data_IF_931813484562
#
_entry.id   IF_931813484562
#
_cell.length_a   1.000
_cell.length_b   1.000
_cell.length_c   1.000
_cell.angle_alpha   90.00
_cell.angle_beta   90.00
_cell.angle_gamma   90.00
#
_symmetry.space_group_name_H-M   'P 1'
#
loop_
_entity.id
_entity.type
_entity.pdbx_description
1 polymer ?
#
# COMPACT_ATOMS: atom_id res chain seq x y z
N UNK A 1 -10.05 -0.82 10.43
CA UNK A 1 -8.79 -0.03 10.17
C UNK A 1 -8.73 1.29 10.06
N UNK A 2 -8.66 1.90 10.70
CA UNK A 2 -8.11 3.35 10.70
C UNK A 2 -7.03 3.85 10.30
N UNK A 3 -7.04 4.37 9.16
CA UNK A 3 -5.47 4.82 8.42
C UNK A 3 -4.62 6.26 8.66
N UNK A 4 -3.80 6.57 9.43
CA UNK A 4 -3.10 7.80 9.45
C UNK A 4 -2.08 7.60 8.38
N UNK A 5 -2.45 8.51 7.40
CA UNK A 5 -1.55 9.32 5.84
C UNK A 5 -1.02 10.35 6.68
N UNK A 6 0.10 10.67 5.65
CA UNK A 6 1.55 11.62 5.94
C UNK A 6 0.84 12.95 6.62
N UNK A 7 1.43 13.49 7.31
CA UNK A 7 1.09 15.06 8.56
C UNK A 7 0.99 14.10 9.87
N UNK A 8 1.14 13.05 9.72
CA UNK A 8 1.96 12.67 11.56
C UNK A 8 3.28 12.94 11.53
N UNK A 9 4.18 12.77 11.13
CA UNK A 9 5.33 13.85 10.95
C UNK A 9 5.68 14.77 10.06
N UNK A 10 6.79 15.38 10.64
CA UNK A 10 7.18 17.15 10.17
C UNK A 10 7.80 17.12 8.63
N UNK A 11 8.75 16.23 8.33
CA UNK A 11 9.14 15.90 7.16
C UNK A 11 9.44 14.39 7.16
N UNK A 12 9.69 14.06 5.75
CA UNK A 12 9.83 12.43 5.29
C UNK A 12 11.51 12.62 6.16
N UNK A 13 11.18 10.89 6.86
CA UNK A 13 12.44 10.32 7.99
C UNK A 13 12.58 10.84 9.38
N UNK A 14 11.60 11.92 9.25
CA UNK A 14 11.19 12.01 10.95
C UNK A 14 10.96 10.87 11.90
N UNK A 15 10.17 10.19 11.38
CA UNK A 15 9.82 9.23 12.36
C UNK A 15 8.92 9.26 13.17
N UNK A 16 8.94 10.31 13.61
CA UNK A 16 7.92 10.72 15.03
C UNK A 16 6.73 11.76 14.89
N UNK A 17 5.83 11.31 15.69
CA UNK A 17 4.58 12.36 16.24
C UNK A 17 4.88 13.45 16.09
N UNK A 18 4.26 14.49 15.50
CA UNK A 18 4.33 16.17 15.51
C UNK A 18 3.36 16.25 16.47
N UNK A 19 4.15 16.82 18.24
CA UNK A 19 3.12 16.65 19.30
C UNK A 19 1.82 17.98 19.25
N UNK A 20 1.97 19.18 18.33
CA UNK A 20 1.63 19.92 18.20
C UNK A 20 -0.04 19.69 17.40
N UNK A 21 0.42 18.47 16.49
CA UNK A 21 -0.95 18.19 15.86
C UNK A 21 -1.73 16.62 16.49
N UNK A 22 -0.64 16.17 17.01
CA UNK A 22 -0.96 14.91 17.74
C UNK A 22 -0.38 14.47 19.25
N UNK A 23 -0.83 15.43 20.32
CA UNK A 23 -0.62 15.60 21.59
C UNK A 23 -0.20 14.85 22.48
N UNK A 24 -1.18 13.98 22.17
CA UNK A 24 -1.33 12.29 22.88
C UNK A 24 -1.89 11.28 22.17
N UNK A 25 -0.80 10.27 21.16
CA UNK A 25 -1.30 9.29 19.69
C UNK A 25 -1.21 8.23 20.56
N UNK A 26 -0.60 8.12 21.84
CA UNK A 26 -0.70 7.07 23.02
C UNK A 26 -2.16 6.25 23.24
N UNK A 27 -2.69 7.95 23.94
CA UNK A 27 -3.95 7.97 24.78
C UNK A 27 -4.95 7.59 23.27
N UNK A 28 -4.90 8.59 22.07
CA UNK A 28 -6.14 8.51 20.72
C UNK A 28 -5.75 7.13 20.51
N UNK A 29 -4.39 6.04 20.06
CA UNK A 29 -4.96 4.56 19.99
C UNK A 29 -5.45 3.49 20.79
N UNK A 30 -5.20 4.10 22.12
CA UNK A 30 -6.08 3.68 23.27
C UNK A 30 -7.35 3.70 23.28
N UNK A 31 -7.92 4.78 22.58
CA UNK A 31 -9.59 5.20 22.65
C UNK A 31 -9.55 4.47 21.59
N UNK A 32 -9.47 4.28 20.40
CA UNK A 32 -9.45 3.91 18.97
C UNK A 32 -9.37 2.15 19.29
N UNK A 33 -8.65 1.80 19.99
CA UNK A 33 -8.73 0.17 20.54
C UNK A 33 -9.44 -0.24 21.25
N UNK A 34 -10.14 0.58 22.34
CA UNK A 34 -11.35 0.62 23.17
C UNK A 34 -12.52 0.73 22.17
N UNK A 35 -12.88 1.17 20.78
CA UNK A 35 -13.74 1.23 20.16
C UNK A 35 -13.70 0.37 18.75
N UNK A 36 -12.57 -0.81 19.17
CA UNK A 36 -12.27 -1.90 18.48
C UNK A 36 -11.44 -1.82 17.09
N UNK A 37 -11.38 -0.34 16.86
CA UNK A 37 -10.39 -0.01 15.95
C UNK A 37 -8.81 -0.67 16.16
N UNK A 38 -8.23 -1.37 14.68
CA UNK A 38 -6.90 -1.44 14.55
C UNK A 38 -6.73 0.07 14.06
N UNK A 39 -5.30 0.07 14.06
CA UNK A 39 -4.57 1.55 13.43
C UNK A 39 -3.60 1.18 12.37
N UNK A 40 -3.08 1.91 10.96
CA UNK A 40 -2.15 1.69 10.35
C UNK A 40 -1.81 3.31 10.13
N UNK A 41 -0.38 3.13 9.59
CA UNK A 41 0.32 4.40 9.72
C UNK A 41 1.04 4.49 8.13
N UNK A 42 0.85 5.53 7.53
CA UNK A 42 1.94 5.73 6.58
C UNK A 42 3.44 5.76 6.40
N UNK A 43 4.37 5.10 6.53
CA UNK A 43 5.48 5.50 6.14
C UNK A 43 6.30 5.42 4.63
N UNK A 44 7.16 5.75 4.47
CA UNK A 44 8.08 6.17 3.58
C UNK A 44 9.61 5.98 3.17
N UNK A 45 10.36 5.67 2.06
CA UNK A 45 11.59 5.27 2.07
C UNK A 45 12.59 6.44 2.55
N UNK A 46 12.40 7.85 2.16
CA UNK A 46 12.75 8.84 2.12
C UNK A 46 13.20 9.68 3.01
N UNK A 47 14.61 9.98 3.38
CA UNK A 47 14.94 10.54 4.85
C UNK A 47 15.31 12.49 4.47
N UNK A 48 15.01 13.06 5.09
CA UNK A 48 15.26 14.37 5.16
C UNK A 48 16.52 14.75 5.87
N UNK A 49 17.26 15.70 5.37
CA UNK A 49 18.45 16.26 6.10
C UNK A 49 18.72 16.34 7.32
N UNK A 50 17.11 17.10 7.60
CA UNK A 50 17.36 17.73 9.06
C UNK A 50 16.56 16.76 9.57
N UNK A 51 16.14 15.68 9.03
CA UNK A 51 15.69 14.66 10.46
C UNK A 51 16.51 14.44 11.81
N UNK A 52 16.08 14.16 12.83
CA UNK A 52 16.70 14.03 13.57
C UNK A 52 17.76 12.62 13.99
N UNK A 53 17.31 11.25 12.96
CA UNK A 53 17.67 10.46 12.14
C UNK A 53 18.98 10.50 11.50
N UNK A 54 19.03 11.19 10.38
CA UNK A 54 19.77 11.47 9.27
C UNK A 54 21.35 11.19 9.70
N UNK A 55 22.07 11.47 10.86
CA UNK A 55 23.31 11.09 10.87
C UNK A 55 23.80 9.89 11.23
N UNK A 56 22.25 9.08 12.22
CA UNK A 56 22.33 7.51 12.42
C UNK A 56 22.60 6.61 11.58
N UNK A 57 21.81 7.34 10.65
CA UNK A 57 22.13 6.11 8.91
C UNK A 57 22.93 6.75 8.22
N UNK A 58 23.24 8.22 7.92
CA UNK A 58 24.19 8.97 7.11
C UNK A 58 25.11 8.55 7.17
N UNK A 59 25.74 8.19 8.76
CA UNK A 59 27.42 7.98 9.29
C UNK A 59 27.64 6.36 9.15
N UNK A 60 27.07 5.27 8.66
CA UNK A 60 27.30 4.04 8.24
C UNK A 60 26.93 3.76 7.52
N UNK A 61 26.76 4.77 6.06
CA UNK A 61 26.33 4.41 4.93
C UNK A 61 25.15 3.95 4.55
N UNK A 62 24.15 4.07 5.08
CA UNK A 62 22.87 3.21 4.99
C UNK A 62 21.34 4.32 3.98
N UNK A 63 21.95 5.34 3.84
CA UNK A 63 21.45 5.86 3.20
C UNK A 63 21.84 6.18 1.50
N UNK A 64 20.89 5.94 0.50
CA UNK A 64 20.72 5.91 -0.85
C UNK A 64 21.32 7.86 -1.45
N UNK A 65 22.05 8.27 -2.03
CA UNK A 65 21.37 9.89 -2.38
C UNK A 65 21.81 9.77 -3.69
N UNK A 66 21.16 10.79 -4.77
CA UNK A 66 21.41 11.03 -5.75
C UNK A 66 21.25 12.60 -6.05
N UNK A 67 21.75 12.56 -7.84
CA UNK A 67 22.11 14.37 -8.51
C UNK A 67 20.51 15.00 -8.23
N UNK A 68 20.60 15.84 -7.47
CA UNK A 68 19.44 17.02 -7.63
C UNK A 68 19.15 16.93 -9.36
N UNK A 69 20.28 17.08 -10.26
CA UNK A 69 19.67 17.77 -11.61
C UNK A 69 19.12 16.96 -12.05
N UNK A 70 19.28 15.64 -11.85
CA UNK A 70 18.59 14.93 -12.68
C UNK A 70 17.17 13.90 -12.31
N UNK A 71 16.54 14.98 -11.10
CA UNK A 71 15.35 15.01 -10.78
C UNK A 71 14.16 16.01 -11.49
N UNK A 72 13.46 15.09 -11.54
CA UNK A 72 12.25 16.72 -11.72
C UNK A 72 11.85 17.25 -10.70
N UNK A 73 11.33 18.55 -10.45
CA UNK A 73 10.52 19.35 -8.93
C UNK A 73 9.23 18.49 -9.17
N UNK A 74 9.43 17.16 -9.35
CA UNK A 74 7.40 16.86 -8.30
C UNK A 74 7.69 16.09 -6.90
N UNK A 75 8.83 15.10 -6.77
CA UNK A 75 8.57 14.19 -5.84
C UNK A 75 9.84 13.52 -5.51
N UNK A 76 10.68 13.27 -4.15
CA UNK A 76 10.51 13.66 -3.33
C UNK A 76 10.23 15.62 -2.99
N UNK A 77 9.61 16.11 -2.26
CA UNK A 77 9.39 17.68 -1.94
C UNK A 77 10.75 17.79 -1.04
N UNK A 78 10.18 19.27 -0.47
CA UNK A 78 11.59 19.89 0.42
C UNK A 78 13.08 19.34 -0.10
N UNK A 79 13.27 19.44 -1.28
CA UNK A 79 14.92 19.37 -1.28
C UNK A 79 14.87 17.72 -0.58
N UNK A 80 14.83 17.22 -0.74
CA UNK A 80 14.91 15.55 0.07
C UNK A 80 15.83 14.98 -0.93
N UNK A 81 16.67 14.47 -0.73
CA UNK A 81 18.15 13.84 -1.50
C UNK A 81 18.53 12.36 -0.95
N UNK A 82 17.63 11.71 -0.13
CA UNK A 82 18.18 10.56 0.47
C UNK A 82 17.33 9.38 0.67
N UNK A 83 17.19 8.24 0.12
CA UNK A 83 16.30 7.39 0.90
C UNK A 83 16.87 5.77 1.53
N UNK A 84 16.43 5.76 2.59
CA UNK A 84 17.09 4.42 3.10
C UNK A 84 17.85 3.58 2.54
N UNK A 85 19.00 2.74 2.36
CA UNK A 85 19.44 1.60 1.82
C UNK A 85 18.51 0.38 2.13
N UNK A 86 17.57 0.06 2.08
CA UNK A 86 16.81 -1.62 2.44
C UNK A 86 17.79 -2.51 1.75
N UNK A 87 18.09 -2.47 0.81
CA UNK A 87 19.68 -3.58 0.35
C UNK A 87 20.56 -3.58 2.00
N UNK A 88 20.49 -2.77 2.59
CA UNK A 88 21.77 -2.95 3.40
C UNK A 88 21.11 -4.17 5.28
N UNK A 89 21.51 -5.06 5.51
CA UNK A 89 21.03 -5.54 5.91
C UNK A 89 20.77 -4.86 7.54
N UNK A 90 21.67 -4.00 7.94
CA UNK A 90 22.00 -3.12 9.09
C UNK A 90 21.09 -1.96 8.99
N UNK A 91 20.97 -1.40 7.62
CA UNK A 91 19.91 -0.31 7.83
C UNK A 91 18.79 -0.86 7.92
N UNK A 92 18.25 -2.30 7.37
CA UNK A 92 16.90 -2.85 7.73
C UNK A 92 16.48 -2.58 9.42
N UNK A 93 17.57 -3.25 9.87
CA UNK A 93 17.62 -3.14 11.49
C UNK A 93 17.65 -1.79 12.17
N UNK A 94 18.31 -1.18 11.80
CA UNK A 94 18.42 0.02 12.13
C UNK A 94 16.75 1.22 12.09
N UNK A 95 16.52 1.04 11.11
CA UNK A 95 15.07 1.44 10.42
C UNK A 95 14.09 0.90 11.19
N UNK A 96 13.75 -0.53 11.30
CA UNK A 96 13.12 -1.26 12.25
C UNK A 96 13.30 -0.39 13.99
N UNK A 97 14.40 -0.48 14.56
CA UNK A 97 14.59 -0.08 15.86
C UNK A 97 14.16 1.76 15.84
N UNK A 98 14.06 2.41 15.08
CA UNK A 98 12.82 3.64 14.84
C UNK A 98 11.92 3.50 14.67
N UNK A 99 11.00 2.52 13.76
CA UNK A 99 10.08 2.33 13.62
C UNK A 99 9.50 1.80 15.24
N UNK A 100 9.98 0.57 15.41
CA UNK A 100 9.10 -0.20 16.86
C UNK A 100 8.70 0.54 18.10
N UNK A 101 8.96 1.92 17.98
CA UNK A 101 8.11 2.62 19.24
C UNK A 101 6.83 3.11 18.87
N UNK A 102 6.59 2.95 17.68
CA UNK A 102 5.25 3.56 16.94
C UNK A 102 4.13 1.91 17.13
N UNK A 103 4.76 0.99 16.87
CA UNK A 103 4.30 -0.46 17.16
C UNK A 103 4.17 -0.42 18.49
N UNK A 104 4.49 -0.24 19.67
CA UNK A 104 4.51 -0.18 21.12
C UNK A 104 3.38 1.39 21.37
N UNK A 105 3.43 1.95 20.63
CA UNK A 105 2.14 2.99 20.76
C UNK A 105 1.26 2.81 20.45
N UNK A 106 1.04 1.58 20.15
CA UNK A 106 -0.58 1.46 19.26
C UNK A 106 -0.83 1.13 17.88
N UNK A 107 0.52 1.31 16.75
CA UNK A 107 0.34 0.85 15.58
C UNK A 107 0.07 -0.46 15.32
N UNK A 108 -0.79 -1.42 14.30
CA UNK A 108 -0.93 -2.25 13.98
C UNK A 108 -0.85 -2.81 12.50
N UNK A 109 -0.36 -1.79 11.89
CA UNK A 109 0.12 -1.74 10.06
C UNK A 109 0.89 -0.83 10.12
N UNK A 110 1.44 -1.13 8.75
CA UNK A 110 1.71 0.35 8.15
C UNK A 110 1.68 0.15 6.86
N UNK A 111 1.32 1.43 6.30
CA UNK A 111 1.46 1.57 4.44
C UNK A 111 2.59 2.30 4.33
N UNK A 112 3.19 1.39 3.08
CA UNK A 112 4.58 1.62 3.03
C UNK A 112 4.51 1.89 1.43
N UNK A 113 4.49 3.63 1.94
CA UNK A 113 4.28 4.33 0.07
C UNK A 113 5.08 4.26 -0.36
N UNK A 114 5.52 5.09 -1.64
CA UNK A 114 6.89 5.70 -2.48
C UNK A 114 7.71 4.53 -2.48
N UNK A 115 7.35 3.20 -2.22
CA UNK A 115 8.37 2.10 -2.38
C UNK A 115 9.22 1.81 -3.46
N UNK A 116 8.59 2.11 -4.91
CA UNK A 116 9.25 2.16 -6.15
C UNK A 116 10.91 2.78 -6.27
N UNK A 117 10.62 3.94 -4.81
CA UNK A 117 11.33 5.32 -4.72
C UNK A 117 11.20 5.66 -6.40
N UNK A 118 9.88 6.87 -5.95
CA UNK A 118 9.45 7.72 -7.36
C UNK A 118 10.85 8.31 -8.15
N UNK A 119 11.68 8.68 -6.94
CA UNK A 119 12.58 9.09 -7.51
C UNK A 119 13.97 8.54 -7.10
N UNK A 120 14.33 7.67 -8.22
CA UNK A 120 15.23 6.72 -8.37
C UNK A 120 15.96 6.95 -9.44
N UNK A 121 17.23 7.99 -9.71
CA UNK A 121 17.90 8.38 -10.59
C UNK A 121 18.90 7.34 -10.98
N UNK A 122 19.31 7.15 -12.83
CA UNK A 122 20.57 6.31 -12.72
C UNK A 122 22.01 7.15 -12.07
N UNK A 123 22.60 6.43 -11.15
CA UNK A 123 23.64 6.60 -10.34
C UNK A 123 23.48 6.82 -9.35
N UNK A 124 22.30 6.55 -8.40
CA UNK A 124 21.46 6.76 -7.37
C UNK A 124 22.69 5.49 -6.15
N UNK A 125 23.19 5.73 -5.26
CA UNK A 125 24.41 5.22 -4.22
C UNK A 125 24.12 5.70 -3.11
N UNK A 126 24.64 5.37 -2.17
CA UNK A 126 25.13 3.26 -2.52
C UNK A 126 23.68 2.60 -2.38
N UNK A 127 23.87 1.60 -2.76
CA UNK A 127 23.49 0.56 -2.40
C UNK A 127 23.93 -0.88 -2.37
N UNK A 128 23.66 -1.46 -1.05
CA UNK A 128 24.50 -3.05 -0.57
C UNK A 128 24.99 -3.77 -1.81
N UNK A 129 23.63 -4.12 -2.06
CA UNK A 129 23.68 -5.80 -2.90
C UNK A 129 24.29 -4.94 -4.66
N UNK A 130 24.40 -3.86 -4.81
CA UNK A 130 25.09 -3.58 -5.97
C UNK A 130 24.94 -2.09 -6.24
N UNK A 131 24.51 -2.17 -7.85
CA UNK A 131 23.94 -1.18 -8.72
C UNK A 131 22.50 -1.04 -8.69
N UNK A 132 22.01 0.13 -8.55
CA UNK A 132 20.61 0.50 -8.79
C UNK A 132 19.50 -0.25 -9.10
N UNK A 133 20.04 -0.78 -10.49
CA UNK A 133 19.52 -1.81 -11.01
C UNK A 133 18.99 -3.24 -10.96
N UNK A 134 19.93 -3.50 -9.91
CA UNK A 134 20.12 -4.61 -9.47
C UNK A 134 18.82 -5.09 -8.20
N UNK A 135 18.58 -3.43 -7.67
CA UNK A 135 18.16 -2.90 -6.12
C UNK A 135 16.84 -2.67 -6.66
N UNK A 136 16.48 -1.66 -7.52
CA UNK A 136 15.38 -0.98 -7.73
C UNK A 136 13.99 -1.08 -7.59
N UNK A 137 13.83 -2.94 -8.18
CA UNK A 137 12.27 -3.10 -8.88
C UNK A 137 12.05 -4.38 -7.36
N UNK A 138 13.32 -4.80 -6.40
CA UNK A 138 13.51 -5.49 -5.28
C UNK A 138 13.04 -4.16 -4.12
N UNK A 139 13.56 -3.03 -3.90
CA UNK A 139 13.75 -2.27 -3.07
C UNK A 139 12.05 -2.70 -2.22
N UNK A 140 11.17 -2.40 -2.53
CA UNK A 140 10.29 -2.56 -1.54
C UNK A 140 9.86 -3.73 -0.91
N UNK A 141 10.51 -5.06 -1.40
CA UNK A 141 10.44 -5.78 -0.56
C UNK A 141 11.15 -6.40 0.48
N UNK A 142 12.59 -5.91 0.01
CA UNK A 142 13.73 -5.89 0.90
C UNK A 142 12.92 -4.87 2.40
N UNK A 143 12.43 -3.75 1.68
CA UNK A 143 11.33 -2.99 2.76
C UNK A 143 10.58 -3.58 3.83
N UNK A 144 9.68 -4.08 2.90
CA UNK A 144 8.54 -5.26 3.97
C UNK A 144 9.03 -6.20 4.65
N UNK A 145 10.72 -6.84 3.77
CA UNK A 145 11.55 -8.09 4.96
C UNK A 145 11.80 -7.18 6.27
N UNK A 146 11.86 -5.70 6.40
CA UNK A 146 12.81 -5.07 7.42
C UNK A 146 11.67 -4.86 8.28
N UNK A 147 10.47 -4.68 7.54
CA UNK A 147 9.24 -4.78 8.64
C UNK A 147 8.43 -5.95 9.37
N UNK A 148 8.42 -7.28 8.39
CA UNK A 148 8.11 -7.92 8.72
C UNK A 148 9.32 -9.25 9.39
N UNK A 149 10.39 -9.01 9.37
CA UNK A 149 11.42 -9.55 10.48
C UNK A 149 11.60 -8.72 11.59
N UNK A 150 11.08 -7.30 11.21
CA UNK A 150 11.55 -6.38 12.55
C UNK A 150 10.48 -6.95 13.76
N UNK A 151 9.48 -6.82 13.46
CA UNK A 151 7.87 -7.10 13.98
C UNK A 151 7.95 -8.46 14.33
N UNK A 152 7.92 -9.01 14.02
CA UNK A 152 7.95 -10.54 14.10
C UNK A 152 8.83 -10.93 15.55
N UNK A 153 10.42 -10.32 15.18
CA UNK A 153 11.40 -10.54 16.05
C UNK A 153 10.91 -9.85 17.92
N UNK A 154 9.89 -9.07 17.92
CA UNK A 154 9.15 -8.24 19.18
C UNK A 154 7.60 -8.83 19.32
N UNK A 155 7.29 -9.29 18.85
CA UNK A 155 5.83 -9.79 18.59
C UNK A 155 5.14 -11.27 17.54
N UNK A 156 4.41 -11.93 18.13
CA UNK A 156 3.66 -12.65 17.79
C UNK A 156 2.20 -12.78 16.85
N UNK A 157 2.18 -10.97 16.99
CA UNK A 157 0.99 -10.53 15.81
C UNK A 157 1.34 -10.54 14.73
N UNK A 158 0.57 -10.98 13.66
CA UNK A 158 0.68 -11.18 12.50
C UNK A 158 0.80 -9.62 11.91
N UNK A 159 1.62 -9.67 10.87
CA UNK A 159 2.16 -8.78 10.32
C UNK A 159 1.23 -8.12 8.87
N UNK A 160 1.04 -6.78 8.84
CA UNK A 160 0.28 -6.29 7.78
C UNK A 160 1.10 -4.96 7.51
N UNK A 161 1.60 -4.96 6.40
CA UNK A 161 1.53 -3.89 5.27
C UNK A 161 1.10 -4.05 4.23
N UNK A 162 0.85 -2.53 3.59
CA UNK A 162 -0.04 -2.38 2.26
C UNK A 162 1.42 -1.40 1.59
N UNK A 163 2.09 -2.06 0.96
CA UNK A 163 2.62 -1.52 -0.21
C UNK A 163 1.89 -1.09 -1.59
N UNK A 164 2.82 0.18 -2.03
CA UNK A 164 2.15 0.49 -3.35
C UNK A 164 3.08 -0.70 -4.74
N UNK A 165 3.80 -1.45 -4.42
CA UNK A 165 4.76 -1.86 -5.08
C UNK A 165 5.10 -2.94 -4.61
N UNK A 166 5.00 -4.25 -5.45
CA UNK A 166 5.88 -5.15 -5.09
C UNK A 166 6.81 -6.33 -6.11
N UNK A 167 7.25 -7.18 -5.91
CA UNK A 167 8.36 -7.90 -6.76
C UNK A 167 7.97 -9.56 -6.20
N UNK A 168 8.24 -10.09 -7.06
CA UNK A 168 7.97 -11.69 -6.62
C UNK A 168 8.32 -12.29 -5.76
N UNK A 169 7.34 -12.88 -4.89
CA UNK A 169 7.80 -13.42 -3.36
C UNK A 169 7.52 -12.15 -2.61
N UNK A 170 6.79 -10.89 -2.71
CA UNK A 170 6.92 -10.24 -1.71
C UNK A 170 5.50 -10.37 -0.54
N UNK A 171 4.73 -11.39 -1.01
CA UNK A 171 3.32 -11.93 -0.33
C UNK A 171 3.94 -12.29 1.01
N UNK A 172 4.91 -13.01 0.56
CA UNK A 172 5.76 -14.08 2.64
C UNK A 172 5.98 -12.84 3.43
N UNK A 173 6.08 -11.24 3.25
CA UNK A 173 6.12 -10.34 4.16
C UNK A 173 4.86 -9.62 5.01
N UNK A 174 3.89 -10.39 4.77
CA UNK A 174 2.50 -9.46 4.92
C UNK A 174 2.18 -8.66 4.16
N UNK A 175 2.27 -8.82 3.20
CA UNK A 175 1.92 -7.41 1.83
C UNK A 175 0.63 -7.68 0.86
N UNK A 176 0.10 -6.51 1.43
CA UNK A 176 -1.38 -6.17 0.52
C UNK A 176 -1.01 -5.51 -0.49
N UNK A 177 -1.31 -5.39 -1.69
CA UNK A 177 -0.45 -4.64 -2.45
C UNK A 177 -1.94 -3.98 -2.96
N UNK A 178 -1.79 -2.34 -3.10
CA UNK A 178 -2.60 -1.48 -3.51
C UNK A 178 -2.44 -0.96 -4.71
N UNK A 179 -3.11 -0.44 -5.82
CA UNK A 179 -3.54 -0.03 -7.02
C UNK A 179 -2.76 1.39 -7.30
N UNK A 180 -2.17 1.83 -6.49
CA UNK A 180 -1.73 3.44 -6.66
C UNK A 180 -2.91 4.42 -6.73
N UNK A 181 -2.24 5.75 -7.18
CA UNK A 181 -2.68 6.57 -7.10
C UNK A 181 -3.71 6.86 -8.23
N UNK A 182 -5.13 6.36 -8.36
CA UNK A 182 -5.88 6.54 -9.75
C UNK A 182 -6.95 7.25 -9.63
N UNK A 183 -7.17 7.77 -10.55
CA UNK A 183 -8.24 8.90 -11.17
C UNK A 183 -9.36 7.85 -10.63
N UNK A 184 -10.76 8.86 -10.28
CA UNK A 184 -11.77 8.23 -10.10
C UNK A 184 -13.01 8.53 -11.05
N UNK A 185 -12.68 7.46 -12.16
CA UNK A 185 -13.48 7.28 -13.26
C UNK A 185 -13.87 5.85 -13.69
N UNK A 186 -14.92 6.04 -14.68
CA UNK A 186 -15.62 4.47 -14.97
C UNK A 186 -14.65 3.48 -15.61
N UNK A 187 -13.93 4.26 -16.82
CA UNK A 187 -12.87 3.70 -17.08
C UNK A 187 -11.38 3.16 -16.04
N UNK A 188 -11.35 3.59 -15.69
CA UNK A 188 -10.44 3.35 -14.24
C UNK A 188 -10.82 2.23 -13.41
N UNK A 189 -11.90 1.99 -13.05
CA UNK A 189 -13.04 1.01 -12.20
C UNK A 189 -12.80 -0.16 -13.27
N UNK A 190 -13.45 0.29 -14.59
CA UNK A 190 -13.06 -0.93 -15.57
C UNK A 190 -11.73 -1.66 -15.65
N UNK A 191 -10.20 -0.81 -15.20
CA UNK A 191 -9.16 -1.41 -15.63
C UNK A 191 -8.81 -2.22 -14.28
N UNK A 192 -9.61 -1.95 -13.14
CA UNK A 192 -9.57 -2.33 -11.81
C UNK A 192 -9.71 -3.46 -11.61
N UNK A 193 -10.58 -4.08 -12.30
CA UNK A 193 -11.13 -5.25 -12.25
C UNK A 193 -10.17 -6.67 -13.13
N UNK A 194 -9.64 -5.86 -14.14
CA UNK A 194 -8.21 -6.33 -14.99
C UNK A 194 -6.96 -6.87 -14.01
N UNK A 195 -6.16 -5.52 -13.53
CA UNK A 195 -5.04 -5.58 -13.11
C UNK A 195 -5.78 -5.95 -11.60
N UNK A 196 -6.46 -6.34 -10.85
CA UNK A 196 -6.77 -7.04 -9.34
C UNK A 196 -6.46 -8.62 -9.83
N UNK A 197 -7.00 -9.40 -10.54
CA UNK A 197 -7.26 -10.15 -11.03
C UNK A 197 -5.47 -10.99 -11.79
N UNK A 198 -5.17 -9.68 -12.34
CA UNK A 198 -3.54 -10.33 -12.58
C UNK A 198 -2.64 -10.31 -11.49
N UNK A 199 -2.85 -9.42 -10.90
CA UNK A 199 -1.91 -9.41 -9.65
C UNK A 199 -2.05 -10.40 -8.75
N UNK A 200 -3.66 -10.76 -8.94
CA UNK A 200 -3.48 -12.50 -8.00
C UNK A 200 -2.93 -13.60 -8.84
N UNK A 201 -3.38 -13.37 -9.97
CA UNK A 201 -2.66 -14.60 -10.55
C UNK A 201 -1.66 -14.50 -11.06
N UNK A 202 -0.49 -13.28 -10.65
CA UNK A 202 0.98 -12.95 -10.00
C UNK A 202 1.47 -13.71 -8.83
N UNK A 203 0.74 -14.24 -7.80
CA UNK A 203 0.98 -14.77 -6.67
C UNK A 203 0.29 -13.89 -5.66
N UNK A 204 0.52 -12.56 -6.06
CA UNK A 204 0.19 -11.27 -4.99
C UNK A 204 -1.65 -11.49 -4.42
N UNK A 205 -1.36 -12.51 -3.10
CA UNK A 205 -3.53 -13.33 -3.20
C UNK A 205 -4.30 -11.39 -2.79
N UNK A 206 -3.44 -10.52 -1.72
CA UNK A 206 -3.84 -9.67 -1.47
C UNK A 206 -4.19 -8.60 -2.73
N UNK A 207 -4.84 -8.01 -2.76
CA UNK A 207 -4.97 -7.01 -3.89
C UNK A 207 -5.78 -5.97 -3.05
N UNK A 208 -6.06 -4.34 -3.01
CA UNK A 208 -6.84 -3.36 -2.94
C UNK A 208 -6.88 -2.32 -4.18
N UNK A 209 -7.91 -1.69 -4.39
CA UNK A 209 -7.96 -0.28 -4.69
C UNK A 209 -8.49 0.79 -4.14
N UNK A 210 -8.42 1.75 -4.35
CA UNK A 210 -9.16 3.02 -3.22
C UNK A 210 -10.59 3.30 -4.53
N UNK A 211 -11.12 2.85 -3.25
CA UNK A 211 -12.79 2.66 -3.66
C UNK A 211 -13.25 4.11 -4.13
N UNK A 212 -13.55 4.63 -5.56
CA UNK A 212 -13.94 6.25 -5.46
C UNK A 212 -12.92 6.66 -6.75
N UNK A 213 -11.80 6.18 -6.73
CA UNK A 213 -10.58 7.07 -7.18
C UNK A 213 -9.51 6.87 -6.32
N UNK A 214 -8.40 8.12 -6.39
CA UNK A 214 -7.81 8.43 -5.36
C UNK A 214 -8.20 10.31 -5.93
N UNK A 215 -7.27 10.37 -6.77
CA UNK A 215 -7.34 11.90 -7.25
C UNK A 215 -8.90 12.63 -6.95
N UNK A 216 -8.48 13.98 -6.44
CA UNK A 216 -9.24 14.72 -6.47
C UNK A 216 -9.76 15.58 -7.64
N UNK A 217 -11.46 15.49 -8.15
CA UNK A 217 -11.53 15.94 -9.51
C UNK A 217 -12.61 16.92 -9.17
N UNK A 218 -12.73 17.75 -10.08
CA UNK A 218 -13.79 18.75 -10.10
C UNK A 218 -15.35 18.04 -10.17
N UNK A 219 -15.81 17.15 -10.68
CA UNK A 219 -16.90 16.11 -10.47
C UNK A 219 -16.32 15.03 -9.57
N UNK A 220 -17.79 14.68 -8.89
CA UNK A 220 -17.75 13.52 -8.31
C UNK A 220 -19.21 12.96 -8.40
N UNK A 221 -19.26 11.76 -8.56
CA UNK A 221 -20.10 10.84 -8.82
C UNK A 221 -20.29 9.91 -7.72
N UNK A 222 -21.61 10.06 -7.54
CA UNK A 222 -21.83 8.96 -6.47
C UNK A 222 -22.07 7.69 -6.61
N UNK A 223 -22.61 7.59 -8.04
CA UNK A 223 -22.99 6.10 -8.69
C UNK A 223 -21.89 5.49 -8.64
N UNK A 224 -20.56 6.56 -9.11
CA UNK A 224 -19.45 5.36 -9.32
C UNK A 224 -18.62 5.12 -8.08
N UNK A 225 -18.67 5.96 -7.08
CA UNK A 225 -18.33 5.41 -6.13
C UNK A 225 -18.92 4.10 -5.25
N UNK A 226 -20.52 4.19 -5.46
CA UNK A 226 -21.56 2.99 -4.98
C UNK A 226 -21.22 1.71 -5.83
N UNK A 227 -20.96 1.84 -6.82
CA UNK A 227 -20.67 0.86 -8.01
C UNK A 227 -18.65 0.18 -7.64
N UNK A 228 -18.33 1.35 -7.65
CA UNK A 228 -16.83 0.73 -6.86
C UNK A 228 -16.76 -0.14 -5.33
N UNK A 229 -17.32 0.49 -4.76
CA UNK A 229 -17.68 -0.40 -3.32
C UNK A 229 -18.41 -1.57 -3.30
N UNK A 230 -19.31 -1.50 -4.08
CA UNK A 230 -20.13 -2.95 -4.33
C UNK A 230 -19.06 -4.12 -4.26
N UNK A 231 -18.41 -3.90 -5.93
CA UNK A 231 -17.30 -4.46 -6.21
C UNK A 231 -15.90 -4.65 -5.16
N UNK A 232 -15.29 -3.35 -4.51
CA UNK A 232 -15.14 -3.83 -3.55
C UNK A 232 -15.66 -4.36 -2.53
N UNK A 233 -16.24 -4.41 -2.14
CA UNK A 233 -17.02 -5.51 -0.92
C UNK A 233 -16.83 -7.12 -1.55
N UNK A 234 -16.11 -7.22 -2.33
CA UNK A 234 -15.97 -8.74 -2.71
C UNK A 234 -14.08 -9.06 -3.05
N UNK A 235 -14.02 -7.66 -3.01
CA UNK A 235 -12.15 -8.15 -3.42
C UNK A 235 -11.46 -8.06 -2.09
N UNK A 236 -10.17 -8.78 -2.11
CA UNK A 236 -9.82 -8.93 -0.95
C UNK A 236 -9.38 -8.23 0.19
N UNK A 237 -9.30 -6.94 -0.30
CA UNK A 237 -8.78 -5.68 0.99
C UNK A 237 -10.03 -4.64 0.49
N UNK A 238 -10.96 -4.08 1.33
CA UNK A 238 -11.34 -3.01 1.25
C UNK A 238 -11.29 -1.96 1.88
N UNK A 239 -10.77 -1.02 0.77
CA UNK A 239 -10.58 0.45 1.46
C UNK A 239 -10.95 1.46 0.46
N UNK A 240 -11.43 2.52 1.51
CA UNK A 240 -11.90 3.87 0.51
C UNK A 240 -10.42 5.04 1.20
N UNK A 241 -10.55 5.56 0.00
CA UNK A 241 -9.02 6.41 0.32
C UNK A 241 -8.81 7.63 -0.62
N UNK A 242 -8.29 8.45 -0.77
CA UNK A 242 -8.16 9.39 -1.80
C UNK A 242 -7.59 10.96 -1.39
N UNK A 243 -7.47 11.99 -1.85
CA UNK A 243 -7.42 13.11 -1.73
C UNK A 243 -7.97 14.15 -1.48
N UNK A 244 -9.25 13.61 -1.37
CA UNK A 244 -10.72 14.37 -0.96
C UNK A 244 -10.98 14.38 0.28
N UNK A 245 -11.44 15.78 0.53
CA UNK A 245 -11.34 16.29 2.14
C UNK A 245 -11.81 15.17 2.64
N UNK A 246 -13.03 14.41 1.70
CA UNK A 246 -13.67 12.95 3.17
C UNK A 246 -14.00 12.24 1.87
N UNK A 247 -13.31 10.86 2.21
CA UNK A 247 -13.04 9.84 1.34
C UNK A 247 -14.73 8.55 1.81
N UNK A 248 -14.91 9.19 3.30
CA UNK A 248 -15.90 7.87 3.96
C UNK A 248 -17.20 7.91 3.18
N UNK A 249 -18.15 6.57 3.54
CA UNK A 249 -19.25 6.53 2.85
C UNK A 249 -20.58 7.56 3.25
N UNK A 250 -20.38 8.23 4.24
CA UNK A 250 -21.52 8.92 4.42
C UNK A 250 -21.69 10.65 3.74
N UNK A 251 -19.83 10.71 3.03
CA UNK A 251 -19.45 11.82 2.70
C UNK A 251 -20.19 12.21 0.43
N UNK A 252 -21.10 10.52 0.56
CA UNK A 252 -21.31 10.59 -0.52
C UNK A 252 -22.65 10.78 -1.21
N UNK A 253 -23.61 11.50 0.13
CA UNK A 253 -24.90 11.41 0.63
C UNK A 253 -26.22 10.56 0.93
N UNK A 254 -26.94 10.91 1.07
CA UNK A 254 -27.80 9.53 2.52
C UNK A 254 -27.97 8.51 1.46
N UNK A 255 -28.65 7.90 0.06
CA UNK A 255 -28.77 7.09 -0.86
C UNK A 255 -27.17 6.28 -1.06
N UNK A 256 -26.17 6.73 -1.05
CA UNK A 256 -24.61 6.18 -1.37
C UNK A 256 -24.22 5.62 -0.21
N UNK A 257 -24.59 6.14 1.20
CA UNK A 257 -24.22 5.62 2.77
C UNK A 257 -24.94 4.29 2.44
N UNK A 258 -26.27 5.06 2.42
CA UNK A 258 -27.47 3.41 3.16
C UNK A 258 -26.97 2.17 2.18
N UNK A 259 -26.61 2.86 0.94
CA UNK A 259 -25.79 1.38 0.28
C UNK A 259 -24.47 0.81 0.54
N UNK A 260 -23.75 1.86 0.71
CA UNK A 260 -22.56 1.35 1.31
C UNK A 260 -22.66 0.82 2.81
N UNK A 261 -23.43 0.96 3.72
CA UNK A 261 -23.30 0.08 4.67
C UNK A 261 -24.16 -0.88 4.58
N UNK A 262 -24.99 -1.48 3.44
CA UNK A 262 -25.86 -2.66 3.69
C UNK A 262 -24.63 -3.61 2.47
N UNK A 263 -23.98 -2.86 2.07
CA UNK A 263 -22.26 -3.95 1.70
C UNK A 263 -21.41 -4.02 2.20
N UNK A 264 -20.85 -3.47 3.24
CA UNK A 264 -20.53 -3.29 4.27
C UNK A 264 -20.86 -4.39 5.18
N UNK A 265 -22.25 -4.30 5.42
CA UNK A 265 -22.67 -5.59 6.31
C UNK A 265 -22.51 -6.70 5.67
N UNK A 266 -22.74 -7.02 4.60
CA UNK A 266 -22.59 -8.04 3.49
C UNK A 266 -21.31 -8.40 3.95
N UNK A 267 -20.46 -7.99 3.56
CA UNK A 267 -18.99 -8.26 3.42
C UNK A 267 -18.91 -8.59 4.79
N UNK A 268 -18.94 -8.08 5.97
CA UNK A 268 -18.81 -8.66 7.78
C UNK A 268 -20.00 -9.67 7.49
N UNK A 269 -20.94 -10.27 7.11
CA UNK A 269 -21.57 -11.63 7.13
C UNK A 269 -20.45 -13.12 6.20
N UNK A 270 -20.30 -12.41 5.22
CA UNK A 270 -19.13 -12.76 4.34
C UNK A 270 -17.79 -13.36 5.26
N UNK A 271 -17.41 -12.62 6.60
CA UNK A 271 -16.17 -12.74 7.04
C UNK A 271 -15.90 -14.34 7.18
N UNK A 272 -16.70 -15.45 7.47
CA UNK A 272 -16.18 -17.00 7.38
C UNK A 272 -15.64 -17.82 6.51
N UNK A 273 -16.91 -17.28 5.45
CA UNK A 273 -16.06 -17.48 3.61
C UNK A 273 -15.10 -16.87 3.55
N UNK A 274 -14.52 -15.70 3.65
CA UNK A 274 -13.72 -15.12 3.30
C UNK A 274 -12.37 -15.54 3.70
N UNK A 275 -12.48 -15.36 5.17
CA UNK A 275 -11.39 -16.05 6.08
C UNK A 275 -11.65 -17.31 5.22
N UNK A 276 -12.16 -18.47 5.45
CA UNK A 276 -12.11 -19.79 4.65
C UNK A 276 -11.17 -19.82 3.14
N UNK A 277 -11.10 -18.53 2.34
CA UNK A 277 -10.58 -18.52 1.30
C UNK A 277 -9.14 -18.07 1.61
N UNK A 278 -8.92 -16.86 2.40
CA UNK A 278 -7.56 -16.61 2.96
C UNK A 278 -6.99 -17.95 3.66
N UNK A 279 -7.31 -18.52 4.64
CA UNK A 279 -6.47 -19.78 4.69
C UNK A 279 -6.29 -21.14 3.51
N UNK A 280 -6.98 -20.95 2.49
CA UNK A 280 -6.41 -21.53 1.58
C UNK A 280 -5.25 -21.02 0.97
N UNK A 281 -5.65 -19.88 0.84
CA UNK A 281 -4.54 -18.90 0.07
C UNK A 281 -3.13 -18.91 1.02
N UNK A 282 -3.22 -19.29 1.86
CA UNK A 282 -2.18 -19.65 2.63
C UNK A 282 -1.53 -20.96 3.00
N UNK A 283 -2.46 -21.67 2.50
CA UNK A 283 -2.03 -23.28 2.72
C UNK A 283 -1.59 -23.67 0.68
N UNK A 284 -2.06 -23.35 -0.25
CA UNK A 284 -2.04 -23.37 -1.58
C UNK A 284 -1.37 -22.49 -2.33
N UNK A 285 -1.91 -21.23 -1.98
CA UNK A 285 -1.41 -20.44 -2.77
C UNK A 285 -2.78 -19.28 -3.51
N UNK A 286 -3.66 -20.16 -3.39
CA UNK A 286 -4.79 -19.33 -4.25
C UNK A 286 -5.26 -18.40 -3.30
N UNK A 287 -5.83 -17.28 -4.49
CA UNK A 287 -5.93 -16.02 -4.33
C UNK A 287 -8.11 -16.11 -4.02
N UNK A 288 -8.20 -15.11 -3.27
CA UNK A 288 -9.51 -14.83 -3.04
C UNK A 288 -10.73 -14.32 -4.08
N UNK A 289 -9.69 -13.33 -4.96
CA UNK A 289 -9.57 -13.09 -6.46
C UNK A 289 -8.93 -14.14 -7.11
N UNK A 290 -10.26 -14.63 -7.78
CA UNK A 290 -9.56 -15.98 -9.06
C UNK A 290 -9.85 -14.84 -10.82
N UNK A 291 -8.69 -15.36 -11.55
CA UNK A 291 -8.55 -15.67 -12.52
C UNK A 291 -10.17 -16.17 -13.57
N UNK A 292 -10.50 -16.16 -13.84
CA UNK A 292 -11.25 -17.21 -14.87
C UNK A 292 -10.63 -18.38 -15.51
N UNK A 293 -9.66 -18.03 -16.03
CA UNK A 293 -8.85 -19.00 -16.50
C UNK A 293 -8.18 -19.88 -15.30
N UNK A 294 -8.06 -19.44 -13.94
CA UNK A 294 -7.45 -20.27 -13.00
C UNK A 294 -8.85 -20.80 -12.37
N UNK A 295 -9.87 -20.78 -12.37
CA UNK A 295 -11.54 -21.40 -11.68
C UNK A 295 -11.50 -22.50 -12.75
N UNK A 296 -11.69 -22.07 -13.76
CA UNK A 296 -12.11 -22.26 -15.44
C UNK A 296 -11.05 -23.43 -16.21
N UNK A 297 -9.89 -23.88 -16.01
CA UNK A 297 -8.61 -24.08 -17.07
C UNK A 297 -9.15 -24.59 -18.11
N UNK A 298 -10.17 -25.23 -18.62
CA UNK A 298 -10.25 -26.02 -19.26
C UNK A 298 -11.43 -25.64 -20.23
N UNK A 299 -11.73 -24.24 -19.74
CA UNK A 299 -12.49 -23.58 -20.53
C UNK A 299 -12.49 -22.84 -21.34
N UNK A 300 -12.26 -22.84 -22.86
CA UNK A 300 -11.78 -21.90 -23.69
C UNK A 300 -12.05 -20.24 -23.62
N UNK A 301 -13.40 -20.46 -23.94
CA UNK A 301 -14.28 -18.93 -23.29
C UNK A 301 -13.85 -18.27 -22.24
N UNK A 302 -13.45 -18.98 -21.17
CA UNK A 302 -13.10 -18.37 -20.34
C UNK A 302 -11.73 -17.79 -20.28
N UNK A 303 -10.65 -18.39 -21.00
CA UNK A 303 -8.99 -17.66 -21.38
C UNK A 303 -9.29 -16.84 -22.56
N UNK A 304 -10.34 -16.46 -23.41
CA UNK A 304 -10.26 -15.83 -24.60
C UNK A 304 -10.84 -14.37 -23.80
N UNK A 305 -11.65 -14.45 -23.50
CA UNK A 305 -12.60 -13.85 -22.10
C UNK A 305 -11.49 -12.79 -21.40
N UNK A 306 -10.87 -13.61 -20.55
CA UNK A 306 -9.72 -12.83 -19.71
C UNK A 306 -8.59 -12.08 -20.22
N UNK A 307 -8.52 -13.09 -21.49
CA UNK A 307 -7.31 -12.78 -22.77
C UNK A 307 -7.78 -11.38 -23.33
N UNK A 308 -8.87 -10.98 -23.61
CA UNK A 308 -9.73 -9.80 -24.18
C UNK A 308 -9.64 -8.87 -23.33
N UNK A 309 -10.39 -9.20 -22.12
CA UNK A 309 -10.13 -7.76 -20.81
C UNK A 309 -8.52 -7.58 -20.72
N UNK A 310 -7.77 -8.37 -21.10
CA UNK A 310 -6.84 -7.75 -20.73
C UNK A 310 -5.34 -7.07 -22.46
N UNK A 311 -6.12 -7.09 -23.47
CA UNK A 311 -5.85 -6.65 -24.61
C UNK A 311 -6.61 -5.27 -24.76
N UNK A 312 -7.62 -4.84 -24.16
CA UNK A 312 -7.87 -3.27 -24.43
C UNK A 312 -7.06 -2.60 -24.71
N UNK A 313 -6.44 -2.14 -23.46
CA UNK A 313 -5.30 -1.21 -24.18
C UNK A 313 -3.76 -1.45 -24.89
N UNK A 314 -3.50 -2.91 -25.20
CA UNK A 314 -2.26 -3.26 -25.97
C UNK A 314 -2.64 -2.82 -27.52
N UNK A 315 -3.60 -2.83 -27.61
CA UNK A 315 -4.00 -2.52 -29.07
C UNK A 315 -3.72 -0.90 -29.54
N UNK A 316 -3.53 0.02 -28.52
CA UNK A 316 -3.52 1.36 -29.18
C UNK A 316 -1.94 1.92 -29.05
N UNK A 317 -1.26 0.85 -28.89
CA UNK A 317 0.29 1.25 -28.74
C UNK A 317 1.06 0.46 -30.17
N UNK A 318 0.58 -0.11 -30.81
CA UNK A 318 1.40 -0.47 -32.15
C UNK A 318 0.39 -0.43 -33.42
N UNK A 319 -0.51 0.72 -32.90
CA UNK A 319 -1.16 1.37 -34.46
C UNK A 319 -0.30 2.22 -35.09
#
# INVERSE_FOLDING_TARGET
MLIIDWCWFERFGYLEWVRKYWPDPVGMARELKAMGFHIMQAQHPYMHKDSPHFKDFSDKGYLISWNPAQVPDRWPPDGIRHAVDFSHPGARKLWWKKIEPLFQQGIDGYWTDMGELETHPPGSSPHYLGSREKVHNIYTTLWNKALYDGQRSSSNKRVFCLPRTVYAGTQRYGAALWSGDIDPSWEVLEDQVVIGQQVCLSGQPYWASDIGGFQTTDFYDPELYIRWLQWGAFCPIFRTHGTRPENEPWSFGPRAEKIAVDYIRIRYRLMPYIYSLVYKTSQIGLSVMRSMMIEFPGDEEAAEEECMATRRDLVQLLG
#
